data_IF_176390247228
#
_entry.id   IF_176390247228
#
_cell.length_a   1.000
_cell.length_b   1.000
_cell.length_c   1.000
_cell.angle_alpha   90.00
_cell.angle_beta   90.00
_cell.angle_gamma   90.00
#
_symmetry.space_group_name_H-M   'P 1'
#
loop_
_entity.id
_entity.type
_entity.pdbx_description
1 polymer ?
#
# COMPACT_ATOMS: atom_id res chain seq x y z
N UNK A 1 16.23 57.24 -8.40
CA UNK A 1 16.92 56.20 -9.73
C UNK A 1 16.49 54.81 -8.97
N UNK A 2 15.49 53.94 -9.43
CA UNK A 2 14.32 53.37 -8.95
C UNK A 2 14.69 51.85 -9.89
N UNK A 3 15.55 50.73 -10.06
CA UNK A 3 15.33 50.13 -10.67
C UNK A 3 15.94 48.16 -10.04
N UNK A 4 15.67 47.54 -10.02
CA UNK A 4 14.12 46.98 -10.20
C UNK A 4 13.68 45.89 -9.32
N UNK A 5 12.77 45.51 -8.46
CA UNK A 5 12.49 44.23 -8.23
C UNK A 5 11.91 42.87 -8.33
N UNK A 6 12.52 43.35 -10.35
CA UNK A 6 12.02 42.67 -11.30
C UNK A 6 12.98 41.46 -11.17
N UNK A 7 14.67 41.49 -11.09
CA UNK A 7 15.10 40.46 -10.49
C UNK A 7 15.14 39.75 -9.53
N UNK A 8 14.20 39.73 -8.70
CA UNK A 8 13.95 38.61 -7.68
C UNK A 8 12.69 38.05 -8.26
N UNK A 9 11.91 38.27 -8.88
CA UNK A 9 10.70 37.29 -9.26
C UNK A 9 11.11 36.64 -10.38
N UNK A 10 11.95 37.15 -10.91
CA UNK A 10 12.27 35.91 -12.31
C UNK A 10 12.91 34.76 -11.55
N UNK A 11 13.47 34.33 -10.48
CA UNK A 11 13.98 33.64 -9.58
C UNK A 11 12.75 32.48 -9.04
N UNK A 12 12.03 33.34 -8.51
CA UNK A 12 10.45 32.35 -8.06
C UNK A 12 9.64 32.08 -8.98
N UNK A 13 10.13 32.28 -10.37
CA UNK A 13 9.50 31.60 -11.62
C UNK A 13 10.30 30.20 -12.33
N UNK A 14 11.10 30.38 -11.72
CA UNK A 14 11.95 29.17 -11.83
C UNK A 14 12.66 27.75 -11.03
N UNK A 15 11.75 28.30 -9.93
CA UNK A 15 11.80 27.50 -8.70
C UNK A 15 10.84 26.03 -8.42
N UNK A 16 10.02 26.02 -9.76
CA UNK A 16 9.11 25.22 -9.53
C UNK A 16 9.19 23.87 -10.27
N UNK A 17 10.29 23.68 -10.79
CA UNK A 17 10.45 22.38 -11.06
C UNK A 17 11.07 21.23 -10.55
N UNK A 18 9.64 20.26 -9.97
CA UNK A 18 9.73 19.35 -9.36
C UNK A 18 10.68 18.80 -9.96
N UNK A 19 12.06 18.21 -8.90
CA UNK A 19 12.90 17.89 -9.39
C UNK A 19 12.60 16.02 -9.79
N UNK A 20 12.83 15.63 -10.96
CA UNK A 20 12.76 13.87 -11.23
C UNK A 20 13.40 13.28 -10.53
N UNK A 21 13.06 12.56 -9.81
CA UNK A 21 13.64 11.38 -8.84
C UNK A 21 14.03 10.51 -10.21
N UNK A 22 15.21 10.21 -10.30
CA UNK A 22 16.08 8.96 -10.44
C UNK A 22 15.44 7.20 -10.09
N UNK A 23 14.45 6.82 -10.26
CA UNK A 23 14.53 5.45 -9.44
C UNK A 23 14.99 4.15 -10.27
N UNK A 24 16.08 3.71 -9.88
CA UNK A 24 16.22 1.93 -10.67
C UNK A 24 15.24 0.64 -10.29
N UNK A 25 14.89 -0.18 -11.18
CA UNK A 25 14.06 -0.98 -11.37
C UNK A 25 15.32 -2.10 -11.17
N UNK A 26 14.41 -3.04 -10.14
CA UNK A 26 15.21 -4.04 -9.52
C UNK A 26 14.32 -5.22 -9.31
N UNK A 27 15.37 -6.04 -8.81
CA UNK A 27 14.68 -7.05 -8.02
C UNK A 27 14.19 -7.07 -6.39
N UNK A 28 14.10 -5.38 -5.96
CA UNK A 28 14.21 -5.14 -4.84
C UNK A 28 14.39 -6.18 -3.88
N UNK A 29 15.85 -6.26 -3.17
CA UNK A 29 15.83 -7.67 -2.48
C UNK A 29 15.25 -6.58 -0.77
N UNK A 30 15.32 -5.77 -0.54
CA UNK A 30 15.28 -4.99 1.36
C UNK A 30 13.73 -5.22 1.43
N UNK A 31 12.52 -5.96 0.93
CA UNK A 31 11.54 -5.68 0.76
C UNK A 31 11.27 -6.72 1.48
N UNK A 32 9.85 -6.70 2.49
CA UNK A 32 9.10 -7.69 3.15
C UNK A 32 7.82 -7.75 1.95
N UNK A 33 7.90 -9.28 1.85
CA UNK A 33 7.16 -10.15 0.23
C UNK A 33 6.28 -11.05 0.75
N UNK A 34 6.06 -11.76 2.00
CA UNK A 34 5.68 -12.53 2.39
C UNK A 34 4.28 -13.11 2.17
N UNK A 35 4.12 -14.48 0.82
CA UNK A 35 2.80 -14.90 0.80
C UNK A 35 2.06 -15.77 1.56
N UNK A 36 2.87 -16.08 3.12
CA UNK A 36 2.28 -16.46 3.91
C UNK A 36 1.65 -17.94 3.57
N UNK A 37 2.34 -18.84 2.66
CA UNK A 37 2.03 -19.58 2.42
C UNK A 37 2.32 -21.23 3.51
N UNK A 38 1.39 -21.19 4.13
CA UNK A 38 1.48 -22.51 5.30
C UNK A 38 1.75 -22.12 6.67
N UNK A 39 1.02 -20.66 6.44
CA UNK A 39 1.27 -20.10 8.19
C UNK A 39 -0.26 -19.40 8.48
N UNK A 40 -0.50 -19.04 7.17
CA UNK A 40 -2.09 -18.64 7.32
C UNK A 40 -3.10 -18.89 8.82
N UNK A 41 -2.71 -19.91 8.87
CA UNK A 41 -3.91 -20.44 9.72
C UNK A 41 -2.77 -19.59 11.32
N UNK A 42 -1.74 -19.14 11.72
CA UNK A 42 -1.28 -18.75 12.10
C UNK A 42 -1.11 -17.39 12.35
N UNK A 43 -1.27 -16.64 11.41
CA UNK A 43 -1.32 -15.35 11.39
C UNK A 43 -2.17 -14.73 11.63
N UNK A 44 -3.32 -15.91 11.09
CA UNK A 44 -4.85 -15.03 11.40
C UNK A 44 -5.28 -15.25 12.94
N UNK A 45 -4.37 -16.46 13.54
CA UNK A 45 -4.68 -16.78 14.98
C UNK A 45 -4.38 -15.31 15.82
N UNK A 46 -3.18 -14.75 15.41
CA UNK A 46 -2.24 -13.27 15.48
C UNK A 46 -3.13 -12.16 15.70
N UNK A 47 -4.27 -12.17 14.47
CA UNK A 47 -4.59 -10.65 14.47
C UNK A 47 -5.23 -9.50 15.23
N UNK A 48 -5.68 -10.35 16.28
CA UNK A 48 -6.73 -9.58 17.60
C UNK A 48 -5.62 -8.99 17.96
N UNK A 49 -4.70 -9.63 18.27
CA UNK A 49 -3.37 -8.82 19.59
C UNK A 49 -2.46 -7.96 18.22
N UNK A 50 -1.86 -8.26 17.35
CA UNK A 50 -1.37 -7.41 16.07
C UNK A 50 -2.28 -5.97 15.79
N UNK A 51 -2.99 -6.46 15.56
CA UNK A 51 -4.08 -5.09 15.48
C UNK A 51 -3.93 -4.37 16.38
N UNK A 52 -4.10 -4.54 17.54
CA UNK A 52 -4.68 -3.86 18.74
C UNK A 52 -2.74 -2.86 19.17
N UNK A 53 -1.88 -3.80 19.40
CA UNK A 53 -0.72 -3.46 19.61
C UNK A 53 0.26 -2.29 18.22
N UNK A 54 -0.41 -2.88 17.01
CA UNK A 54 0.03 -2.11 15.69
C UNK A 54 -0.71 -0.86 15.54
N UNK A 55 -1.82 -0.66 15.79
CA UNK A 55 -2.70 0.68 16.07
C UNK A 55 -2.18 1.86 17.23
N UNK A 56 -1.65 1.24 18.32
CA UNK A 56 -0.82 1.74 19.16
C UNK A 56 0.67 2.43 18.85
N UNK A 57 1.13 2.04 18.36
CA UNK A 57 2.29 2.15 17.61
C UNK A 57 2.14 2.67 16.47
N UNK A 58 1.25 2.59 15.72
CA UNK A 58 0.79 3.57 14.07
C UNK A 58 -0.56 4.18 14.28
N UNK A 59 -0.02 5.49 14.66
CA UNK A 59 -1.71 6.12 14.40
C UNK A 59 -1.99 6.51 13.07
N UNK A 60 -1.37 6.59 11.68
CA UNK A 60 -1.97 6.58 10.74
C UNK A 60 -2.25 5.01 10.17
N UNK A 61 -1.88 4.30 10.16
CA UNK A 61 -2.53 2.79 10.20
C UNK A 61 -3.77 2.67 10.91
N UNK A 62 -3.94 3.35 12.24
CA UNK A 62 -5.11 3.29 13.40
C UNK A 62 -6.29 4.19 12.44
N UNK A 63 -5.69 5.43 12.08
CA UNK A 63 -6.86 6.54 11.63
C UNK A 63 -7.20 5.93 10.19
N UNK A 64 -6.29 5.40 9.41
CA UNK A 64 -6.71 5.05 8.00
C UNK A 64 -7.31 3.92 8.14
N UNK A 65 -7.45 2.48 9.20
CA UNK A 65 -8.40 1.40 9.29
C UNK A 65 -9.90 2.35 9.88
N UNK A 66 -9.81 3.01 10.91
CA UNK A 66 -11.33 3.57 11.19
C UNK A 66 -11.36 4.58 10.12
N UNK A 67 -11.26 4.82 9.14
CA UNK A 67 -12.23 5.18 8.23
C UNK A 67 -12.92 4.66 7.40
N UNK A 68 -11.55 3.36 6.96
CA UNK A 68 -12.07 2.41 5.71
C UNK A 68 -13.16 1.65 6.72
N UNK A 69 -13.40 1.59 7.99
CA UNK A 69 -14.39 0.64 8.72
C UNK A 69 -15.80 1.66 8.63
N UNK A 70 -15.61 2.88 8.92
CA UNK A 70 -16.77 3.75 8.53
C UNK A 70 -17.00 3.37 6.97
N UNK A 71 -16.43 3.63 6.11
CA UNK A 71 -16.86 3.64 4.72
C UNK A 71 -17.54 2.18 4.05
N UNK A 72 -16.71 1.14 5.22
CA UNK A 72 -17.62 0.03 5.00
C UNK A 72 -19.03 0.07 5.07
N UNK A 73 -19.41 0.02 6.50
CA UNK A 73 -20.77 0.07 7.29
C UNK A 73 -21.31 1.45 6.37
N UNK A 74 -21.20 2.17 6.05
CA UNK A 74 -21.71 3.08 5.25
C UNK A 74 -22.21 2.30 3.82
N UNK A 75 -21.89 1.36 2.88
CA UNK A 75 -21.79 0.82 1.69
C UNK A 75 -22.65 -0.45 2.17
N UNK A 76 -22.61 -0.69 3.46
CA UNK A 76 -23.73 -1.65 3.73
C UNK A 76 -24.64 -1.41 3.83
N UNK A 77 -25.17 0.11 4.76
CA UNK A 77 -26.32 0.78 5.03
C UNK A 77 -27.00 1.19 3.93
N UNK A 78 -26.33 1.59 3.06
CA UNK A 78 -27.18 2.61 2.20
C UNK A 78 -27.34 1.61 0.82
N UNK A 79 -26.65 0.89 0.14
CA UNK A 79 -26.33 -0.08 -1.21
C UNK A 79 -26.26 -1.38 -1.03
N UNK A 80 -27.18 -2.05 0.09
CA UNK A 80 -26.50 -3.58 0.09
C UNK A 80 -27.37 -4.32 -0.72
N UNK A 81 -27.97 -4.40 -1.63
CA UNK A 81 -28.17 -4.75 -3.18
C UNK A 81 -26.63 -5.05 -3.89
N UNK A 82 -25.83 -3.46 -3.97
CA UNK A 82 -24.81 -3.49 -4.83
C UNK A 82 -23.42 -4.07 -4.80
N UNK A 83 -23.29 -4.91 -3.28
CA UNK A 83 -22.55 -5.66 -3.02
C UNK A 83 -22.34 -6.43 -3.90
N UNK A 84 -21.29 -7.13 -4.69
CA UNK A 84 -20.55 -8.05 -4.99
C UNK A 84 -20.85 -9.22 -4.39
N UNK A 85 -21.02 -10.53 -4.39
CA UNK A 85 -21.05 -11.83 -3.42
C UNK A 85 -19.45 -11.64 -3.22
N UNK A 86 -19.21 -12.05 -2.12
CA UNK A 86 -17.65 -12.03 -1.51
C UNK A 86 -16.77 -13.54 -1.66
N UNK A 87 -15.95 -13.82 -2.34
CA UNK A 87 -15.51 -15.12 -2.91
C UNK A 87 -15.90 -16.37 -1.19
N UNK A 88 -15.77 -17.00 -1.45
CA UNK A 88 -15.39 -17.99 -0.02
C UNK A 88 -14.40 -18.14 0.82
N UNK A 89 -14.01 -17.58 1.63
CA UNK A 89 -13.37 -17.37 2.55
C UNK A 89 -13.15 -16.16 3.15
N UNK A 90 -13.23 -14.80 1.98
CA UNK A 90 -13.01 -13.80 2.25
C UNK A 90 -14.05 -13.33 3.19
N UNK A 91 -13.45 -12.00 4.26
CA UNK A 91 -13.92 -11.59 5.69
C UNK A 91 -14.21 -10.45 5.48
N UNK A 92 -14.59 -9.58 6.29
CA UNK A 92 -15.08 -8.29 6.58
C UNK A 92 -13.72 -7.31 7.09
N UNK A 93 -12.67 -8.09 7.51
CA UNK A 93 -11.35 -7.31 7.66
C UNK A 93 -10.63 -6.84 5.93
N UNK A 94 -11.06 -8.30 5.20
CA UNK A 94 -10.06 -8.06 3.93
C UNK A 94 -10.85 -6.94 3.15
N UNK A 95 -12.18 -6.68 3.11
CA UNK A 95 -12.71 -5.50 2.42
C UNK A 95 -12.40 -3.89 3.16
N UNK A 96 -11.92 -4.67 4.70
CA UNK A 96 -11.75 -3.26 5.20
C UNK A 96 -9.92 -2.62 4.77
N UNK A 97 -9.40 -3.45 4.96
CA UNK A 97 -8.01 -3.79 4.67
C UNK A 97 -7.31 -3.37 3.03
N UNK A 98 -8.59 -3.59 1.71
CA UNK A 98 -8.22 -3.02 0.91
C UNK A 98 -9.30 -1.45 0.49
N UNK A 99 -10.12 -0.91 1.31
CA UNK A 99 -10.40 0.11 1.05
C UNK A 99 -9.92 1.22 2.18
N UNK A 100 -9.05 0.25 2.84
CA UNK A 100 -7.94 1.42 3.50
C UNK A 100 -6.66 1.35 2.74
N UNK A 101 -6.52 0.46 1.90
CA UNK A 101 -5.63 0.84 0.85
C UNK A 101 -5.54 1.53 -0.51
N UNK A 102 -6.64 1.40 -1.07
CA UNK A 102 -7.39 2.04 -1.86
C UNK A 102 -7.93 3.71 -1.60
N UNK A 103 -7.96 4.12 -0.26
CA UNK A 103 -8.49 5.32 0.07
C UNK A 103 -7.35 6.25 -0.52
N UNK A 104 -7.74 7.37 -0.73
CA UNK A 104 -6.76 8.33 -0.86
C UNK A 104 -5.78 9.08 0.05
N UNK A 105 -5.74 8.66 1.42
CA UNK A 105 -5.29 8.59 2.59
C UNK A 105 -3.36 8.37 2.37
N UNK A 106 -3.48 9.01 3.78
CA UNK A 106 -1.58 8.85 3.37
C UNK A 106 -1.13 7.53 4.02
N UNK A 107 -1.66 6.61 4.41
CA UNK A 107 -1.92 5.20 4.84
C UNK A 107 -0.70 4.28 3.61
N UNK A 108 -1.44 4.41 2.06
CA UNK A 108 -0.44 3.30 1.55
C UNK A 108 0.46 3.65 1.24
N UNK A 109 0.65 5.50 1.50
CA UNK A 109 1.80 5.18 0.97
C UNK A 109 3.10 5.21 1.66
N UNK A 110 2.70 5.32 3.40
CA UNK A 110 3.84 5.09 4.13
C UNK A 110 3.82 3.25 4.51
N UNK A 111 2.72 2.59 4.37
CA UNK A 111 2.89 1.13 3.77
C UNK A 111 4.06 0.58 2.76
N UNK A 112 3.31 1.51 1.99
CA UNK A 112 4.57 0.49 0.86
C UNK A 112 5.69 1.62 0.89
N UNK A 113 6.24 2.41 2.02
CA UNK A 113 7.31 2.78 2.43
C UNK A 113 7.77 1.65 3.64
N UNK A 114 7.02 1.48 4.28
CA UNK A 114 7.39 0.92 5.38
C UNK A 114 8.31 -0.88 4.57
N UNK A 115 7.21 -1.44 3.55
CA UNK A 115 7.36 -2.61 3.15
C UNK A 115 8.16 -2.69 2.39
N UNK A 116 8.87 -1.45 1.48
CA UNK A 116 10.40 -1.60 1.01
C UNK A 116 11.60 -2.00 1.52
N UNK A 117 11.34 -1.64 3.11
CA UNK A 117 12.48 -1.33 4.34
C UNK A 117 12.14 -3.24 5.27
N UNK A 118 11.12 -3.59 5.14
CA UNK A 118 10.76 -4.14 6.16
C UNK A 118 11.85 -6.03 6.40
N UNK A 119 11.92 -6.41 4.91
CA UNK A 119 12.88 -7.18 4.26
C UNK A 119 14.13 -7.26 5.05
N UNK A 120 15.22 -5.97 4.60
CA UNK A 120 16.33 -5.92 5.51
C UNK A 120 17.04 -6.38 6.30
N UNK A 121 16.10 -7.04 7.45
CA UNK A 121 16.71 -8.04 8.30
C UNK A 121 15.35 -8.18 9.26
N UNK A 122 15.59 -9.48 9.97
CA UNK A 122 14.69 -9.65 11.04
C UNK A 122 14.57 -8.82 11.89
N UNK A 123 15.44 -8.12 12.65
CA UNK A 123 15.45 -7.16 13.70
C UNK A 123 14.77 -5.77 13.39
N UNK A 124 14.95 -5.56 12.08
CA UNK A 124 14.14 -4.56 11.30
C UNK A 124 12.87 -4.08 11.31
N UNK A 125 12.50 -5.64 10.90
CA UNK A 125 10.41 -5.94 10.47
C UNK A 125 10.33 -5.87 12.14
N UNK A 126 11.22 -6.64 12.89
CA UNK A 126 10.02 -6.23 14.35
C UNK A 126 9.81 -5.34 15.11
N UNK A 127 11.12 -4.76 15.01
CA UNK A 127 10.70 -2.84 15.16
C UNK A 127 10.37 -2.50 14.63
N UNK A 128 10.04 -2.02 13.31
CA UNK A 128 9.84 -1.10 12.46
C UNK A 128 8.49 -1.00 11.64
N UNK A 129 8.60 -2.60 11.17
CA UNK A 129 7.20 -2.93 10.19
C UNK A 129 5.90 -2.96 11.54
N UNK A 130 5.21 -1.72 11.74
CA UNK A 130 3.98 -1.92 12.48
C UNK A 130 2.67 -2.13 11.22
N UNK A 131 2.87 -3.03 10.28
CA UNK A 131 1.48 -3.13 9.36
C UNK A 131 1.49 -4.76 8.85
N UNK A 132 1.89 -5.60 9.66
CA UNK A 132 1.91 -6.65 9.66
C UNK A 132 0.25 -7.32 9.69
N UNK A 133 -0.49 -6.70 9.96
CA UNK A 133 -1.98 -7.15 9.42
C UNK A 133 -2.39 -6.71 8.70
N UNK A 134 -1.82 -5.54 8.03
CA UNK A 134 -2.20 -5.12 6.80
C UNK A 134 -2.28 -5.63 6.10
N UNK A 135 -0.16 -5.95 5.85
CA UNK A 135 0.25 -6.84 5.21
C UNK A 135 -0.81 -8.32 4.54
N UNK A 136 -0.56 -8.93 5.87
CA UNK A 136 -1.24 -10.11 5.49
C UNK A 136 -3.06 -10.15 4.98
N UNK A 137 -3.69 -9.36 5.55
CA UNK A 137 -5.09 -9.10 5.42
C UNK A 137 -4.80 -8.98 3.48
N UNK A 138 -4.34 -8.23 2.90
CA UNK A 138 -4.22 -7.52 1.44
C UNK A 138 -3.38 -8.35 0.68
N UNK A 139 -2.78 -9.25 1.49
CA UNK A 139 -1.93 -10.62 0.86
C UNK A 139 -2.87 -11.47 0.45
N UNK A 140 -3.51 -11.98 1.91
CA UNK A 140 -4.83 -12.77 1.48
C UNK A 140 -6.04 -12.59 0.67
N UNK A 141 -6.47 -11.40 0.77
CA UNK A 141 -7.46 -11.10 0.06
C UNK A 141 -7.32 -11.05 -1.50
N UNK A 142 -5.77 -10.92 -2.03
CA UNK A 142 -5.68 -10.70 -3.50
C UNK A 142 -5.53 -12.27 -3.89
N UNK A 143 -4.92 -13.17 -3.18
CA UNK A 143 -5.01 -14.69 -3.38
C UNK A 143 -6.41 -15.16 -3.30
N UNK A 144 -7.13 -14.78 -2.52
CA UNK A 144 -8.82 -15.19 -3.04
C UNK A 144 -9.67 -14.76 -3.42
N UNK A 145 -9.50 -13.64 -3.79
CA UNK A 145 -9.86 -12.70 -5.43
C UNK A 145 -9.62 -13.59 -6.60
N UNK A 146 -8.03 -13.63 -6.78
CA UNK A 146 -7.35 -14.60 -7.71
C UNK A 146 -7.86 -16.00 -7.85
N UNK A 147 -8.49 -16.69 -7.02
CA UNK A 147 -8.62 -17.98 -6.71
C UNK A 147 -10.42 -18.30 -7.31
N UNK A 148 -11.23 -16.79 -7.20
CA UNK A 148 -12.22 -16.89 -7.44
C UNK A 148 -12.50 -16.86 -9.32
N UNK A 149 -12.88 -17.80 -10.19
CA UNK A 149 -12.76 -17.86 -11.12
C UNK A 149 -12.83 -16.50 -11.92
N UNK A 150 -13.77 -15.57 -11.41
CA UNK A 150 -14.94 -14.46 -11.71
C UNK A 150 -13.95 -13.36 -12.14
N UNK A 151 -12.90 -13.61 -11.30
CA UNK A 151 -11.69 -12.43 -11.41
C UNK A 151 -10.36 -13.08 -12.05
N UNK A 152 -10.21 -14.75 -12.49
CA UNK A 152 -9.02 -15.39 -13.06
C UNK A 152 -8.88 -14.05 -14.43
N UNK A 153 -7.54 -14.24 -14.62
CA UNK A 153 -7.05 -13.63 -15.80
C UNK A 153 -5.87 -12.75 -15.50
N UNK A 154 -5.37 -12.63 -17.01
CA UNK A 154 -4.31 -11.68 -16.76
C UNK A 154 -5.06 -9.92 -17.17
N UNK A 155 -4.60 -8.72 -16.53
CA UNK A 155 -5.15 -7.59 -17.38
C UNK A 155 -4.23 -6.71 -17.54
N UNK A 156 -4.34 -5.98 -18.37
CA UNK A 156 -3.54 -4.28 -19.12
C UNK A 156 -4.11 -3.01 -18.52
N UNK A 157 -2.85 -3.13 -17.40
CA UNK A 157 -3.39 -1.75 -16.59
C UNK A 157 -2.13 -0.61 -16.92
N UNK A 158 -2.30 0.41 -15.99
CA UNK A 158 -1.11 1.76 -16.36
C UNK A 158 -0.90 2.31 -14.70
N UNK A 159 0.15 2.58 -14.65
CA UNK A 159 0.43 3.34 -13.34
C UNK A 159 1.63 4.72 -13.41
N UNK A 160 1.18 5.67 -13.81
CA UNK A 160 1.63 6.65 -13.25
C UNK A 160 2.33 6.94 -12.04
N UNK A 161 3.65 7.56 -11.49
CA UNK A 161 3.99 7.80 -10.59
C UNK A 161 4.60 9.41 -10.77
N UNK A 162 3.77 10.79 -10.17
CA UNK A 162 4.62 11.62 -10.31
C UNK A 162 6.34 12.17 -9.56
N UNK A 163 6.41 12.98 -10.31
CA UNK A 163 8.21 13.35 -10.12
C UNK A 163 8.67 12.08 -10.00
N UNK A 164 8.55 10.62 -10.81
CA UNK A 164 9.33 9.90 -10.73
C UNK A 164 9.90 9.38 -12.20
N UNK A 165 11.11 9.13 -12.54
CA UNK A 165 11.78 8.44 -13.50
C UNK A 165 12.18 7.04 -13.40
N UNK A 166 11.37 6.43 -13.67
CA UNK A 166 11.83 4.87 -13.53
C UNK A 166 12.86 4.37 -14.93
N UNK A 167 14.45 3.82 -14.71
CA UNK A 167 15.10 2.94 -15.26
C UNK A 167 15.60 1.74 -14.91
N UNK A 168 15.44 0.65 -15.53
CA UNK A 168 16.18 -0.59 -15.70
C UNK A 168 17.58 -0.55 -15.08
N UNK A 169 17.80 -1.09 -13.92
CA UNK A 169 18.89 -1.63 -13.21
C UNK A 169 20.32 -2.34 -13.97
N UNK A 170 19.21 -3.18 -15.38
CA UNK A 170 20.20 -3.66 -15.99
C UNK A 170 19.41 -4.98 -16.83
N UNK A 171 19.93 -5.71 -17.43
CA UNK A 171 19.32 -6.86 -18.33
C UNK A 171 18.41 -7.88 -17.10
N UNK A 172 17.10 -8.13 -17.01
CA UNK A 172 16.56 -9.25 -16.13
C UNK A 172 15.30 -8.57 -15.45
N UNK A 173 14.68 -9.50 -14.86
CA UNK A 173 13.22 -9.72 -13.89
C UNK A 173 13.76 -8.06 -13.51
N UNK A 174 11.96 -7.32 -13.24
CA UNK A 174 11.81 -6.28 -12.53
C UNK A 174 10.87 -6.52 -11.41
N UNK A 175 11.15 -6.85 -9.88
CA UNK A 175 10.36 -6.61 -8.99
C UNK A 175 9.53 -5.39 -8.50
N UNK A 176 8.40 -5.00 -8.34
CA UNK A 176 8.08 -4.01 -7.50
C UNK A 176 8.28 -4.21 -6.20
N UNK A 177 7.47 -5.31 -5.75
CA UNK A 177 7.66 -6.05 -4.30
C UNK A 177 6.83 -5.16 -3.60
N UNK A 178 6.12 -3.81 -3.76
CA UNK A 178 5.06 -3.07 -2.75
C UNK A 178 3.99 -3.70 -3.42
N UNK A 179 2.75 -3.67 -2.75
CA UNK A 179 1.38 -3.69 -3.06
C UNK A 179 1.40 -2.62 -4.91
N UNK A 180 0.46 -2.59 -5.52
CA UNK A 180 0.45 -1.46 -6.58
C UNK A 180 -0.36 -1.09 -7.66
N UNK A 181 -1.23 0.12 -6.95
CA UNK A 181 -2.11 0.64 -7.65
C UNK A 181 -1.96 1.95 -8.96
#
# INVERSE_FOLDING_TARGET
MWVPAVANLLLLSLGLLEAIQDTPLDMALDLFDDEYVGCEAAMTAALPHLNLTEFHANKVYADGWAKASHKWRELQDQCPARLPPLPVGFREEHVVALLAYMDESHLYKEFNSAVRQAGRSRAHYLQHFSFKTLHFLLTEALQLLRKDQRQSGCRRVFRGVEGQRFQPAGPGTVRLGIFAS
#
